data_IF_297948769273
#
_entry.id   IF_297948769273
#
_cell.length_a   1.000
_cell.length_b   1.000
_cell.length_c   1.000
_cell.angle_alpha   90.00
_cell.angle_beta   90.00
_cell.angle_gamma   90.00
#
_symmetry.space_group_name_H-M   'P 1'
#
loop_
_entity.id
_entity.type
_entity.pdbx_description
1 polymer ?
#
# COMPACT_ATOMS: atom_id res chain seq x y z
N UNK A 1 7.13 -22.77 -7.36
CA UNK A 1 6.97 -22.23 -6.03
C UNK A 1 7.93 -22.38 -4.95
N UNK A 2 8.28 -21.09 -4.04
CA UNK A 2 9.42 -21.52 -2.96
C UNK A 2 10.28 -20.39 -2.87
N UNK A 3 11.07 -20.63 -1.87
CA UNK A 3 11.96 -19.09 -1.19
C UNK A 3 13.42 -19.28 -1.91
N UNK A 4 13.28 -20.10 -2.93
CA UNK A 4 14.53 -20.02 -3.20
C UNK A 4 15.11 -18.79 -4.98
N UNK A 5 16.37 -18.56 -5.27
CA UNK A 5 16.23 -17.16 -6.08
C UNK A 5 15.41 -17.41 -7.62
N UNK A 6 15.07 -16.96 -8.16
CA UNK A 6 14.27 -17.04 -9.42
C UNK A 6 13.01 -17.95 -9.13
N UNK A 7 12.49 -18.37 -8.18
CA UNK A 7 11.02 -18.84 -7.50
C UNK A 7 10.36 -17.69 -7.60
N UNK A 8 8.54 -18.20 -7.76
CA UNK A 8 7.47 -16.96 -7.37
C UNK A 8 7.30 -17.46 -5.80
N UNK A 9 6.85 -16.25 -5.03
CA UNK A 9 6.80 -16.72 -3.77
C UNK A 9 5.03 -16.17 -4.14
N UNK A 10 3.94 -16.70 -3.11
CA UNK A 10 2.55 -16.24 -3.44
C UNK A 10 2.53 -15.89 -1.78
N UNK A 11 2.45 -14.74 -1.35
CA UNK A 11 2.03 -14.18 0.09
C UNK A 11 0.35 -13.57 0.18
N UNK A 12 -0.32 -13.78 1.32
CA UNK A 12 -1.40 -12.71 1.94
C UNK A 12 -1.41 -11.99 2.47
N UNK A 13 -1.90 -10.86 2.11
CA UNK A 13 -1.63 -9.41 3.08
C UNK A 13 -1.56 -9.61 4.84
N UNK A 14 -3.03 -10.76 4.82
CA UNK A 14 -3.19 -10.90 6.21
C UNK A 14 -2.22 -11.24 6.83
N UNK A 15 -0.93 -12.03 6.48
CA UNK A 15 -0.04 -12.89 7.16
C UNK A 15 0.98 -11.80 7.35
N UNK A 16 1.20 -11.26 6.68
CA UNK A 16 1.95 -9.55 6.99
C UNK A 16 1.23 -8.49 8.16
N UNK A 17 -0.29 -8.13 8.07
CA UNK A 17 -0.87 -7.36 8.65
C UNK A 17 -1.14 -7.83 10.00
N UNK A 18 -0.99 -9.05 10.66
CA UNK A 18 -1.22 -9.68 11.58
C UNK A 18 0.08 -8.95 12.82
N UNK A 19 1.05 -8.64 12.34
CA UNK A 19 2.54 -7.85 12.89
C UNK A 19 1.85 -6.62 13.40
N UNK A 20 2.23 -5.98 14.81
CA UNK A 20 2.22 -5.27 15.12
C UNK A 20 2.96 -4.15 14.55
N UNK A 21 4.35 -4.12 14.38
CA UNK A 21 5.65 -4.13 13.47
C UNK A 21 5.16 -3.58 12.02
N UNK A 22 4.41 -4.01 11.39
CA UNK A 22 3.50 -3.71 10.06
C UNK A 22 2.90 -2.59 10.31
N UNK A 23 1.97 -2.24 11.12
CA UNK A 23 1.03 -1.30 11.68
C UNK A 23 1.78 -0.15 11.93
N UNK A 24 3.03 -0.15 12.67
CA UNK A 24 4.09 0.78 12.68
C UNK A 24 4.46 1.34 11.74
N UNK A 25 4.28 0.58 10.69
CA UNK A 25 5.42 1.16 9.35
C UNK A 25 3.85 1.91 8.85
N UNK A 26 2.76 1.68 8.97
CA UNK A 26 1.73 1.85 8.24
C UNK A 26 1.95 3.44 8.65
N UNK A 27 1.67 3.50 9.72
CA UNK A 27 1.28 5.18 10.88
C UNK A 27 2.56 5.71 10.23
N UNK A 28 4.31 4.99 10.28
CA UNK A 28 4.72 6.06 9.99
C UNK A 28 4.65 6.74 8.53
N UNK A 29 4.47 5.71 7.57
CA UNK A 29 4.95 6.00 6.00
C UNK A 29 3.06 7.00 5.57
N UNK A 30 1.74 7.03 6.40
CA UNK A 30 0.81 8.38 6.57
C UNK A 30 1.04 9.18 7.13
N UNK A 31 2.05 9.26 8.40
CA UNK A 31 3.18 10.77 8.77
C UNK A 31 3.48 11.41 7.32
N UNK A 32 4.09 10.88 6.53
CA UNK A 32 4.69 10.98 5.03
C UNK A 32 3.97 12.10 4.41
N UNK A 33 2.48 11.94 4.60
CA UNK A 33 1.53 12.07 3.73
C UNK A 33 0.24 13.31 4.34
N UNK A 34 0.02 13.84 2.95
CA UNK A 34 -0.84 14.63 3.57
C UNK A 34 -2.13 14.20 3.39
N UNK A 35 -3.36 14.76 3.74
CA UNK A 35 -4.62 14.32 3.29
C UNK A 35 -5.21 14.38 2.32
N UNK A 36 -4.34 15.70 1.54
CA UNK A 36 -4.76 15.67 -0.06
C UNK A 36 -4.00 15.07 -1.29
N UNK A 37 -2.80 14.44 -0.37
CA UNK A 37 -1.62 13.36 -1.36
C UNK A 37 -2.72 12.00 -1.32
N UNK A 38 -3.49 11.86 -0.38
CA UNK A 38 -3.99 10.39 0.01
C UNK A 38 -5.53 10.49 -0.81
N UNK A 39 -6.10 11.41 -0.73
CA UNK A 39 -7.37 11.82 -1.25
C UNK A 39 -6.85 11.54 -3.08
N UNK A 40 -5.63 12.07 -3.70
CA UNK A 40 -5.30 12.05 -5.01
C UNK A 40 -5.05 10.41 -5.46
N UNK A 41 -4.99 9.27 -4.70
CA UNK A 41 -4.61 7.92 -4.57
C UNK A 41 -5.90 7.65 -4.58
N UNK A 42 -7.18 7.83 -4.39
CA UNK A 42 -8.05 6.91 -4.67
C UNK A 42 -9.01 6.51 -5.68
N UNK A 43 -8.16 7.34 -6.91
CA UNK A 43 -8.08 6.49 -8.42
C UNK A 43 -7.89 5.69 -9.02
N UNK A 44 -6.63 5.13 -7.96
CA UNK A 44 -6.23 3.78 -7.56
C UNK A 44 -7.58 2.33 -7.37
N UNK A 45 -8.32 2.84 -6.58
CA UNK A 45 -9.21 2.41 -5.99
C UNK A 45 -10.44 2.25 -7.16
N UNK A 46 -10.28 2.94 -8.20
CA UNK A 46 -11.07 3.03 -9.13
C UNK A 46 -12.66 4.26 -8.73
N UNK A 47 -11.77 4.95 -6.99
CA UNK A 47 -13.09 5.81 -6.88
C UNK A 47 -13.10 7.55 -7.09
N UNK A 48 -13.75 8.29 -7.39
CA UNK A 48 -13.38 9.61 -7.65
C UNK A 48 -13.09 10.31 -6.77
N UNK A 49 -12.24 11.14 -7.15
CA UNK A 49 -11.79 12.37 -6.01
C UNK A 49 -12.54 13.24 -5.39
N UNK A 50 -14.01 12.87 -5.37
CA UNK A 50 -15.02 13.99 -5.12
C UNK A 50 -16.09 13.23 -4.34
N UNK A 51 -15.56 11.65 -3.75
CA UNK A 51 -16.53 10.94 -3.35
C UNK A 51 -16.65 11.53 -1.94
N UNK A 52 -18.36 12.26 -1.52
CA UNK A 52 -17.96 12.51 -0.09
C UNK A 52 -17.84 11.65 1.00
N UNK A 53 -18.01 10.09 0.07
CA UNK A 53 -18.75 9.15 0.96
C UNK A 53 -17.36 8.14 0.90
N UNK A 54 -16.22 8.50 0.56
CA UNK A 54 -15.28 7.88 1.18
C UNK A 54 -14.72 7.24 3.04
N UNK A 55 -15.15 6.37 2.72
CA UNK A 55 -15.02 5.47 4.33
C UNK A 55 -13.48 6.02 4.63
N UNK A 56 -13.30 6.10 5.92
CA UNK A 56 -11.67 6.76 6.30
C UNK A 56 -10.75 5.42 6.22
N UNK A 57 -10.95 4.04 5.90
CA UNK A 57 -10.45 3.28 5.79
C UNK A 57 -9.88 3.21 4.14
N UNK A 58 -10.41 4.22 3.52
CA UNK A 58 -9.97 4.41 2.35
C UNK A 58 -8.52 5.40 2.86
N UNK A 59 -8.35 6.23 2.99
CA UNK A 59 -6.81 6.99 3.57
C UNK A 59 -6.25 6.17 3.79
N UNK A 60 -6.03 5.02 4.52
CA UNK A 60 -4.98 3.40 5.21
C UNK A 60 -4.41 2.73 3.46
N UNK A 61 -4.70 2.89 2.69
CA UNK A 61 -4.97 1.91 1.59
C UNK A 61 -3.32 2.39 1.09
N UNK A 62 -3.13 3.53 0.73
CA UNK A 62 -1.85 4.11 0.02
C UNK A 62 -0.64 3.64 0.98
N UNK A 63 -1.07 4.25 2.68
CA UNK A 63 0.67 4.14 3.12
C UNK A 63 0.38 2.52 3.75
N UNK A 64 -0.88 1.62 3.74
CA UNK A 64 -0.69 -0.16 3.58
C UNK A 64 0.13 -0.53 2.25
N UNK A 65 -0.08 -0.16 1.37
CA UNK A 65 0.63 -0.28 0.10
C UNK A 65 1.89 0.05 -0.24
N UNK A 66 2.21 1.25 0.86
CA UNK A 66 3.55 1.26 0.79
C UNK A 66 4.14 0.99 1.99
N UNK A 67 3.91 0.57 2.89
CA UNK A 67 4.03 -0.81 3.93
C UNK A 67 4.51 -1.32 3.32
N UNK A 68 3.84 -2.07 2.61
CA UNK A 68 4.05 -3.52 1.62
C UNK A 68 5.52 -3.61 1.22
N UNK A 69 5.86 -2.71 0.65
CA UNK A 69 7.14 -2.66 -0.21
C UNK A 69 8.60 -2.86 1.20
N UNK A 70 8.37 -2.05 1.68
CA UNK A 70 9.49 -1.99 2.86
C UNK A 70 9.36 -3.48 3.68
N UNK A 71 8.14 -3.86 4.14
CA UNK A 71 8.04 -4.83 5.03
C UNK A 71 8.66 -6.38 3.81
N UNK A 72 7.99 -6.11 2.70
CA UNK A 72 8.15 -7.26 1.76
C UNK A 72 10.27 -6.98 1.29
N UNK A 73 10.73 -5.83 1.81
CA UNK A 73 12.02 -6.07 1.36
C UNK A 73 12.11 -5.96 -0.77
N UNK A 74 11.03 -5.26 -0.99
CA UNK A 74 11.32 -5.13 -2.56
C UNK A 74 12.30 -4.14 -3.11
N UNK A 75 12.98 -4.63 -4.09
CA UNK A 75 13.88 -3.60 -4.48
C UNK A 75 13.30 -3.15 -5.90
N UNK A 76 12.29 -3.83 -6.29
CA UNK A 76 11.43 -3.37 -7.76
C UNK A 76 9.99 -3.56 -7.12
N UNK A 77 9.52 -2.58 -7.07
CA UNK A 77 7.76 -2.51 -6.88
C UNK A 77 7.34 -2.44 -8.24
N UNK A 78 6.92 -3.88 -8.68
CA UNK A 78 5.77 -3.72 -10.28
C UNK A 78 4.48 -3.61 -9.66
N UNK A 79 3.90 -3.15 -10.64
CA UNK A 79 2.91 -2.82 -11.23
C UNK A 79 1.99 -1.90 -12.05
N UNK A 80 0.77 -2.14 -11.80
CA UNK A 80 -0.11 -1.21 -13.28
C UNK A 80 0.14 0.35 -12.95
N UNK A 81 0.11 1.33 -13.98
CA UNK A 81 0.25 2.46 -14.12
C UNK A 81 -0.64 3.43 -13.67
N UNK A 82 -1.69 2.46 -12.68
CA UNK A 82 -2.16 3.29 -11.68
C UNK A 82 -1.80 3.32 -10.47
N UNK A 83 -1.23 2.07 -9.99
CA UNK A 83 -0.75 2.17 -9.37
C UNK A 83 0.70 2.85 -8.91
N UNK A 84 0.89 3.62 -9.95
CA UNK A 84 2.55 4.69 -9.53
C UNK A 84 2.39 5.49 -8.78
N UNK A 85 1.27 6.28 -8.32
CA UNK A 85 1.32 6.93 -6.96
C UNK A 85 1.12 6.63 -5.44
N UNK A 86 1.35 4.97 -5.23
CA UNK A 86 1.32 4.56 -4.41
C UNK A 86 3.41 3.62 -4.45
N UNK A 87 3.49 4.20 -5.23
CA UNK A 87 5.50 3.09 -5.52
C UNK A 87 6.24 4.73 -4.96
N UNK A 88 5.47 5.96 -5.52
CA UNK A 88 5.76 7.55 -5.84
C UNK A 88 5.76 8.15 -4.25
#
# INVERSE_FOLDING_TARGET
EGESAGQIRFLRASDLMDEGAYWETVLRCSKGMSLSRARRTFSIMGRAEDSSDDDLAAFFYPPMQAADIFRLKVDIAFGGMDQRKAHM
#
